data_IF_644822081013
#
_entry.id   IF_644822081013
#
_cell.length_a   1.000
_cell.length_b   1.000
_cell.length_c   1.000
_cell.angle_alpha   90.00
_cell.angle_beta   90.00
_cell.angle_gamma   90.00
#
_symmetry.space_group_name_H-M   'P 1'
#
loop_
_entity.id
_entity.type
_entity.pdbx_description
1 polymer ?
#
# COMPACT_ATOMS: atom_id res chain seq x y z
N UNK A 1 8.02 8.74 -21.16
CA UNK A 1 9.90 9.15 -20.51
C UNK A 1 10.75 8.03 -19.88
N UNK A 2 11.60 7.78 -20.16
CA UNK A 2 12.33 6.93 -19.93
C UNK A 2 12.48 7.05 -18.16
N UNK A 3 13.01 8.44 -18.09
CA UNK A 3 13.59 8.94 -16.37
C UNK A 3 13.28 10.80 -16.51
N UNK A 4 12.50 11.05 -15.30
CA UNK A 4 12.77 12.44 -14.72
C UNK A 4 13.27 12.57 -13.49
N UNK A 5 13.79 13.62 -13.15
CA UNK A 5 14.77 13.68 -12.12
C UNK A 5 14.37 15.67 -11.97
N UNK A 6 14.06 15.70 -10.73
CA UNK A 6 14.80 17.02 -10.24
C UNK A 6 13.70 17.61 -8.54
N UNK A 7 13.80 18.46 -8.07
CA UNK A 7 13.71 18.91 -7.06
C UNK A 7 12.09 18.45 -6.47
N UNK A 8 11.39 18.81 -7.92
CA UNK A 8 9.87 18.79 -7.79
C UNK A 8 10.22 17.74 -9.21
N UNK A 9 9.32 16.90 -9.25
CA UNK A 9 9.37 15.91 -10.41
C UNK A 9 7.69 15.88 -10.81
N UNK A 10 6.67 16.31 -11.49
CA UNK A 10 5.40 16.07 -12.06
C UNK A 10 5.58 16.00 -13.26
N UNK A 11 5.31 14.56 -13.93
CA UNK A 11 5.10 13.85 -14.89
C UNK A 11 3.95 12.72 -15.17
N UNK A 12 3.46 12.74 -16.58
CA UNK A 12 2.38 11.53 -16.86
C UNK A 12 2.88 10.33 -16.48
N UNK A 13 3.66 9.90 -17.65
CA UNK A 13 4.29 8.43 -17.61
C UNK A 13 5.61 8.55 -17.65
N UNK A 14 6.10 7.59 -16.24
CA UNK A 14 7.65 7.00 -16.55
C UNK A 14 7.65 5.66 -16.73
N UNK A 15 8.65 5.07 -17.60
CA UNK A 15 8.77 3.74 -17.51
C UNK A 15 9.83 3.24 -16.22
N UNK A 16 11.03 4.27 -16.25
CA UNK A 16 12.04 3.71 -15.21
C UNK A 16 12.03 4.36 -14.48
N UNK A 17 12.21 5.52 -13.46
CA UNK A 17 12.22 6.31 -13.10
C UNK A 17 11.77 7.57 -12.77
N UNK A 18 11.33 8.10 -11.85
CA UNK A 18 10.66 9.42 -11.18
C UNK A 18 11.88 9.83 -9.83
N UNK A 19 12.59 10.49 -10.03
CA UNK A 19 12.50 11.11 -8.82
C UNK A 19 13.15 12.42 -8.31
N UNK A 20 13.12 13.32 -7.06
CA UNK A 20 12.97 14.07 -6.71
C UNK A 20 12.25 14.51 -5.07
N UNK A 21 12.66 15.35 -4.20
CA UNK A 21 12.18 15.65 -2.83
C UNK A 21 10.72 15.38 -2.82
N UNK A 22 9.87 15.94 -4.17
CA UNK A 22 8.41 15.85 -4.21
C UNK A 22 8.19 15.54 -6.05
N UNK A 23 7.73 13.83 -5.83
CA UNK A 23 7.21 13.38 -7.05
C UNK A 23 5.72 13.06 -7.10
N UNK A 24 5.18 13.56 -8.08
CA UNK A 24 4.15 13.14 -8.47
C UNK A 24 3.90 12.65 -10.17
N UNK A 25 3.33 11.24 -9.83
CA UNK A 25 3.49 10.97 -11.19
C UNK A 25 1.92 10.00 -11.70
N UNK A 26 1.54 10.11 -12.75
CA UNK A 26 -0.08 9.26 -12.75
C UNK A 26 1.10 8.03 -13.27
N UNK A 27 2.09 7.19 -13.86
CA UNK A 27 1.90 6.04 -14.57
C UNK A 27 3.45 5.92 -13.60
N UNK A 28 3.82 4.80 -13.01
CA UNK A 28 5.30 4.35 -12.82
C UNK A 28 5.52 2.96 -13.52
N UNK A 29 6.08 2.70 -13.83
CA UNK A 29 6.35 0.76 -14.56
C UNK A 29 7.07 0.39 -12.83
N UNK A 30 8.12 0.98 -12.67
CA UNK A 30 9.28 0.76 -11.87
C UNK A 30 9.60 1.23 -11.09
N UNK A 31 9.92 2.52 -10.40
CA UNK A 31 9.65 2.89 -9.49
C UNK A 31 9.63 4.55 -9.85
N UNK A 32 9.29 5.01 -8.09
CA UNK A 32 9.74 6.71 -7.79
C UNK A 32 10.03 7.16 -6.59
N UNK A 33 10.89 7.79 -6.64
CA UNK A 33 11.95 8.39 -5.35
C UNK A 33 11.94 9.24 -5.10
N UNK A 34 11.59 10.15 -3.52
CA UNK A 34 11.38 11.34 -3.38
C UNK A 34 11.27 10.99 -1.72
N UNK A 35 11.34 12.43 -0.75
CA UNK A 35 10.89 12.27 0.40
C UNK A 35 9.43 12.22 0.49
N UNK A 36 8.35 12.71 -0.34
CA UNK A 36 7.04 12.98 -0.80
C UNK A 36 6.70 12.51 -2.10
N UNK A 37 6.50 10.95 -2.01
CA UNK A 37 5.68 10.69 -3.63
C UNK A 37 3.92 10.24 -3.49
N UNK A 38 3.12 10.96 -4.41
CA UNK A 38 2.21 10.92 -4.78
C UNK A 38 1.92 10.00 -6.02
N UNK A 39 1.75 9.15 -6.09
CA UNK A 39 1.26 8.40 -7.81
C UNK A 39 0.02 7.62 -7.97
N UNK A 40 -0.48 7.51 -8.92
CA UNK A 40 -1.93 6.96 -9.54
C UNK A 40 -1.76 5.43 -9.39
N UNK A 41 -0.69 5.40 -10.57
CA UNK A 41 -0.33 3.57 -10.27
C UNK A 41 1.08 3.39 -10.77
N UNK A 42 1.44 2.35 -9.81
CA UNK A 42 2.50 1.66 -9.61
C UNK A 42 2.68 0.42 -9.89
N UNK A 43 3.46 -0.29 -10.50
CA UNK A 43 3.58 -1.38 -10.87
C UNK A 43 5.09 -2.07 -10.21
N UNK A 44 5.34 -1.44 -9.53
CA UNK A 44 6.73 -2.17 -8.98
C UNK A 44 7.15 -0.97 -7.31
N UNK A 45 8.08 -1.36 -6.60
CA UNK A 45 8.25 -0.29 -5.27
C UNK A 45 7.87 1.01 -5.32
N UNK A 46 7.11 1.50 -4.15
CA UNK A 46 7.56 2.71 -4.01
C UNK A 46 8.09 3.04 -2.73
N UNK A 47 9.00 3.98 -2.48
CA UNK A 47 10.40 3.54 -1.37
C UNK A 47 10.24 5.04 -0.59
N UNK A 48 9.86 6.07 0.01
CA UNK A 48 9.96 7.49 0.62
C UNK A 48 9.55 7.56 1.64
N UNK A 49 9.78 8.32 2.42
CA UNK A 49 9.28 9.09 3.62
C UNK A 49 7.51 8.72 3.88
N UNK A 50 7.00 9.52 2.49
CA UNK A 50 5.65 9.55 2.94
C UNK A 50 5.41 9.38 1.14
N UNK A 51 4.66 8.00 1.45
CA UNK A 51 3.92 7.25 -0.17
C UNK A 51 2.77 7.53 0.09
N UNK A 52 1.93 8.18 -0.79
CA UNK A 52 0.54 8.11 -1.35
C UNK A 52 0.36 7.65 -2.80
N UNK A 53 -0.18 6.83 -3.13
CA UNK A 53 -0.21 6.09 -3.80
C UNK A 53 -1.81 5.47 -4.09
N UNK A 54 -2.66 5.21 -5.31
CA UNK A 54 -4.09 5.15 -5.58
C UNK A 54 -4.03 3.74 -5.94
N UNK A 55 -3.09 3.28 -6.30
CA UNK A 55 -3.17 1.53 -7.06
C UNK A 55 -1.65 1.03 -7.09
N UNK A 56 -1.41 -0.06 -5.83
CA UNK A 56 -0.28 -0.60 -5.86
C UNK A 56 -0.05 -1.91 -6.64
N UNK A 57 0.79 -2.45 -7.80
CA UNK A 57 0.56 -4.34 -7.65
C UNK A 57 1.91 -4.95 -7.14
N UNK A 58 2.69 -4.20 -6.92
CA UNK A 58 4.03 -5.02 -6.05
C UNK A 58 3.97 -4.39 -3.92
N UNK A 59 4.80 -3.06 -3.92
CA UNK A 59 4.66 -2.54 -2.84
C UNK A 59 4.85 -1.31 -2.77
N UNK A 60 4.51 0.14 -2.00
CA UNK A 60 4.15 0.70 -1.50
C UNK A 60 4.62 1.00 0.12
N UNK A 61 6.47 1.48 0.25
CA UNK A 61 6.95 1.67 1.36
C UNK A 61 7.24 2.95 1.64
N UNK A 62 7.06 3.41 3.15
CA UNK A 62 7.30 4.66 3.84
C UNK A 62 7.85 4.59 4.40
N UNK A 63 7.94 5.87 5.66
CA UNK A 63 7.70 6.07 7.04
C UNK A 63 6.15 6.21 7.35
N UNK A 64 5.11 6.84 6.72
CA UNK A 64 3.70 7.09 6.08
C UNK A 64 3.54 6.32 4.54
N UNK A 65 2.58 5.76 5.02
CA UNK A 65 2.13 5.39 3.76
C UNK A 65 0.59 4.98 3.62
N UNK A 66 -0.02 5.64 2.79
CA UNK A 66 -1.49 6.20 2.40
C UNK A 66 -1.48 5.31 1.00
N UNK A 67 -2.48 3.98 0.71
CA UNK A 67 -2.95 3.32 -0.68
C UNK A 67 -4.08 3.92 -0.40
N UNK A 68 -4.92 2.89 -1.83
CA UNK A 68 -6.46 2.85 -1.89
C UNK A 68 -6.29 1.49 -2.18
N UNK A 69 -5.72 1.07 -3.12
CA UNK A 69 -5.54 -0.42 -3.65
C UNK A 69 -4.49 -1.14 -3.43
N UNK A 70 -3.80 -2.19 -2.78
CA UNK A 70 -2.33 -2.66 -2.98
C UNK A 70 -2.95 -4.05 -3.42
N UNK A 71 -2.15 -4.66 -4.12
CA UNK A 71 -1.94 -6.38 -4.37
C UNK A 71 -1.28 -7.30 -3.89
N UNK A 72 -0.04 -6.29 -3.31
CA UNK A 72 0.70 -7.01 -2.41
C UNK A 72 1.30 -7.00 -1.02
N UNK A 73 1.71 -5.81 -1.08
CA UNK A 73 2.39 -5.31 0.24
C UNK A 73 2.19 -3.51 0.58
N UNK A 74 1.85 -3.19 1.21
CA UNK A 74 1.85 -2.05 2.08
C UNK A 74 3.02 -1.54 3.66
N UNK A 75 4.05 -0.83 3.45
CA UNK A 75 4.54 -0.74 4.60
C UNK A 75 4.75 -0.11 4.99
N UNK A 76 5.13 0.34 6.25
CA UNK A 76 5.78 1.93 7.01
C UNK A 76 5.73 1.84 8.34
N UNK A 77 5.94 2.32 9.56
CA UNK A 77 5.95 2.96 10.26
C UNK A 77 4.44 3.29 10.67
N UNK A 78 3.71 4.13 9.84
CA UNK A 78 2.22 4.33 9.79
C UNK A 78 1.35 4.18 8.54
N UNK A 79 0.65 3.02 8.41
CA UNK A 79 0.29 2.24 7.04
C UNK A 79 -1.27 2.39 7.22
N UNK A 80 -2.36 2.78 6.36
CA UNK A 80 -3.42 3.51 5.84
C UNK A 80 -3.50 2.75 4.33
N UNK A 81 -4.76 1.65 4.63
CA UNK A 81 -4.73 0.73 3.47
C UNK A 81 -6.29 0.53 3.30
N UNK A 82 -7.33 1.63 1.74
CA UNK A 82 -8.77 0.89 1.84
C UNK A 82 -8.62 -0.48 1.38
N UNK A 83 -8.14 -1.20 0.56
CA UNK A 83 -8.22 -2.42 0.16
C UNK A 83 -6.96 -2.94 0.29
N UNK A 84 -6.10 -3.72 0.85
CA UNK A 84 -4.85 -5.07 0.44
C UNK A 84 -5.66 -6.31 0.63
N UNK A 85 -5.00 -7.05 -0.85
CA UNK A 85 -5.20 -8.00 -1.22
C UNK A 85 -3.97 -8.75 -0.45
N UNK A 86 -2.87 -8.98 0.28
CA UNK A 86 -1.76 -9.79 0.70
C UNK A 86 -1.52 -9.17 2.09
N UNK A 87 -0.75 -7.45 2.06
CA UNK A 87 0.08 -7.74 3.41
C UNK A 87 0.00 -5.99 3.34
N UNK A 88 -0.63 -5.82 4.71
CA UNK A 88 -0.20 -4.31 5.09
C UNK A 88 0.24 -4.28 6.49
N UNK A 89 1.35 -3.57 6.61
CA UNK A 89 2.52 -3.77 7.95
C UNK A 89 2.77 -2.49 8.57
N UNK A 90 2.75 -2.32 9.80
CA UNK A 90 3.55 -1.22 10.35
C UNK A 90 3.49 -1.22 12.03
N UNK A 91 4.04 0.15 12.58
CA UNK A 91 3.43 -0.01 13.47
C UNK A 91 1.83 0.40 14.69
N UNK A 92 2.01 1.11 13.55
CA UNK A 92 0.04 1.69 13.42
C UNK A 92 -0.65 1.08 11.96
N UNK A 93 -0.68 0.13 11.99
CA UNK A 93 -1.82 0.09 10.98
C UNK A 93 -3.07 0.05 11.14
N UNK A 94 -4.11 0.52 10.33
CA UNK A 94 -5.52 1.08 9.63
C UNK A 94 -6.11 0.34 8.40
N UNK A 95 -7.18 -0.31 7.89
CA UNK A 95 -7.19 -1.11 7.06
C UNK A 95 -8.46 -1.18 6.61
N UNK A 96 -9.21 -0.70 6.02
CA UNK A 96 -10.66 -1.23 5.60
C UNK A 96 -10.88 -2.55 5.26
N UNK A 97 -10.53 -2.65 4.45
CA UNK A 97 -10.64 -4.29 4.05
C UNK A 97 -9.31 -4.97 3.74
N UNK A 98 -8.73 -6.01 4.13
CA UNK A 98 -7.72 -6.79 3.94
C UNK A 98 -7.92 -8.59 3.48
N UNK A 99 -7.59 -8.92 2.69
CA UNK A 99 -7.95 -10.25 2.33
C UNK A 99 -6.94 -11.62 3.29
N UNK A 100 -5.92 -10.84 3.18
CA UNK A 100 -4.89 -11.81 4.05
C UNK A 100 -3.89 -11.08 5.78
N UNK A 101 -3.78 -10.37 5.67
CA UNK A 101 -2.49 -10.01 6.73
C UNK A 101 -3.19 -8.44 6.80
N UNK A 102 -3.16 -7.95 8.05
CA UNK A 102 -2.37 -6.53 8.55
C UNK A 102 -2.28 -6.97 10.04
N UNK A 103 -1.02 -6.34 10.37
CA UNK A 103 0.33 -6.62 11.44
C UNK A 103 0.84 -4.90 11.99
N UNK A 104 0.60 -5.18 12.94
CA UNK A 104 1.35 -4.06 13.62
C UNK A 104 1.65 -4.14 15.50
N UNK A 105 1.90 -3.22 16.08
CA UNK A 105 1.53 -3.25 16.97
C UNK A 105 0.07 -2.69 17.60
N UNK A 106 -0.16 -2.03 16.71
CA UNK A 106 -1.47 -0.94 16.81
C UNK A 106 -2.08 -1.27 15.40
N UNK A 107 -3.30 -1.79 15.45
CA UNK A 107 -3.68 -2.85 13.85
C UNK A 107 -5.46 -2.46 14.16
N UNK A 108 -5.89 -1.67 13.38
CA UNK A 108 -7.34 -1.17 13.41
C UNK A 108 -7.94 -2.00 12.29
N UNK A 109 -8.94 -2.65 11.57
CA UNK A 109 -9.56 -3.45 10.37
C UNK A 109 -10.97 -3.45 10.38
N UNK A 110 -11.22 -2.88 9.28
CA UNK A 110 -13.34 -3.07 9.41
C UNK A 110 -13.52 -4.32 8.85
N UNK A 111 -13.00 -4.57 7.70
CA UNK A 111 -13.54 -5.85 6.99
C UNK A 111 -12.16 -7.41 7.05
N UNK A 112 -11.92 -7.98 7.40
CA UNK A 112 -11.00 -9.04 7.41
C UNK A 112 -11.08 -10.29 7.00
N UNK A 113 -10.97 -11.09 6.23
CA UNK A 113 -10.58 -12.64 5.37
C UNK A 113 -10.27 -13.81 6.91
N UNK A 114 -8.71 -12.68 6.92
CA UNK A 114 -7.77 -13.89 7.36
C UNK A 114 -7.31 -12.89 8.61
N UNK A 115 -7.18 -13.25 10.04
CA UNK A 115 -6.96 -12.60 11.51
C UNK A 115 -5.61 -11.45 11.01
N UNK A 116 -5.94 -10.52 11.85
CA UNK A 116 -5.05 -9.42 11.86
C UNK A 116 -4.41 -9.30 12.93
N UNK A 117 -3.41 -9.15 13.07
CA UNK A 117 -1.76 -9.17 14.22
C UNK A 117 -1.72 -7.97 14.94
N UNK A 118 -1.75 -8.19 16.23
CA UNK A 118 -0.85 -6.71 16.86
C UNK A 118 -0.50 -7.17 18.19
N UNK A 119 -0.37 -6.01 19.17
CA UNK A 119 -0.36 -6.26 20.69
C UNK A 119 -1.71 -5.28 21.04
N UNK A 120 -2.32 -3.93 20.18
CA UNK A 120 -3.83 -4.21 20.44
C UNK A 120 -4.76 -3.96 18.57
N UNK A 121 -5.40 -5.14 18.64
CA UNK A 121 -6.32 -5.43 17.60
C UNK A 121 -7.49 -5.01 17.53
N UNK A 122 -8.48 -4.08 16.97
CA UNK A 122 -9.56 -4.19 16.24
C UNK A 122 -10.03 -4.36 15.43
N UNK A 123 -10.77 -5.24 15.06
CA UNK A 123 -11.50 -6.15 14.08
C UNK A 123 -13.10 -5.73 13.74
N UNK A 124 -13.58 -4.56 12.84
CA UNK A 124 -14.96 -4.90 13.22
C UNK A 124 -15.95 -5.83 12.57
N UNK A 125 -15.56 -6.53 11.17
CA UNK A 125 -16.03 -8.09 10.98
C UNK A 125 -14.76 -8.51 10.33
N UNK A 126 -15.47 -10.23 10.20
CA UNK A 126 -14.39 -11.22 9.59
C UNK A 126 -15.57 -11.90 8.85
N UNK A 127 -15.28 -11.89 7.74
CA UNK A 127 -15.78 -12.36 6.25
C UNK A 127 -15.08 -13.91 6.55
N UNK A 128 -16.02 -14.76 6.83
CA UNK A 128 -16.28 -16.16 6.49
C UNK A 128 -15.78 -16.65 4.99
N UNK A 129 -14.84 -17.05 5.01
CA UNK A 129 -14.94 -17.83 3.43
C UNK A 129 -16.42 -18.97 3.48
N UNK A 130 -17.19 -18.78 2.47
CA UNK A 130 -18.25 -19.40 1.90
C UNK A 130 -17.72 -20.48 1.60
N UNK A 131 -17.80 -21.89 2.74
CA UNK A 131 -17.36 -23.33 2.66
C UNK A 131 -18.81 -24.06 1.98
N UNK A 132 -18.59 -23.74 0.60
CA UNK A 132 -19.92 -24.55 -0.20
C UNK A 132 -19.30 -25.38 0.11
N UNK A 133 -20.53 -27.06 0.34
CA UNK A 133 -20.73 -28.50 0.59
C UNK A 133 -19.47 -28.94 0.06
N UNK A 134 -18.97 -29.67 0.86
CA UNK A 134 -17.98 -30.36 0.11
C UNK A 134 -18.62 -31.64 -0.86
N UNK A 135 -18.75 -32.04 -1.43
CA UNK A 135 -18.90 -33.55 -2.50
C UNK A 135 -18.64 -34.47 -2.15
N UNK A 136 -19.56 -35.22 -1.59
CA UNK A 136 -19.06 -36.29 -1.05
C UNK A 136 -18.55 -37.66 -1.79
#
# INVERSE_FOLDING_TARGET
MKQAQGDTTSVTNVMKQAQGDTTSVTNVMKQAQGATTSVTSVMKPAQEVTTSVTSVMKQAQGATTSVTNVMKQAQGATTSVTNVMKQAQGATTSVTNVMQQAQGATTSVTSVMKPAQGATTSVTSVMKQAQGPQPV
#
